data_IF_973725643871
#
_entry.id   IF_973725643871
#
_cell.length_a   1.000
_cell.length_b   1.000
_cell.length_c   1.000
_cell.angle_alpha   90.00
_cell.angle_beta   90.00
_cell.angle_gamma   90.00
#
_symmetry.space_group_name_H-M   'P 1'
#
loop_
_entity.id
_entity.type
_entity.pdbx_description
1 polymer ?
#
# COMPACT_ATOMS: atom_id res chain seq x y z
N UNK A 1 19.26 -4.68 -2.34
CA UNK A 1 17.71 -3.78 -2.80
C UNK A 1 17.67 -2.93 -1.91
N UNK A 2 17.64 -1.45 -2.43
CA UNK A 2 17.57 0.29 -1.92
C UNK A 2 16.26 0.37 -2.00
N UNK A 3 16.46 0.59 -0.53
CA UNK A 3 14.31 0.50 -0.08
C UNK A 3 13.57 1.36 -1.36
N UNK A 4 14.50 3.02 -2.04
CA UNK A 4 13.66 3.45 -2.78
C UNK A 4 13.20 2.04 -4.03
N UNK A 5 13.84 1.10 -4.17
CA UNK A 5 13.62 0.18 -5.91
C UNK A 5 12.60 -0.65 -5.14
N UNK A 6 12.44 -1.22 -3.95
CA UNK A 6 11.29 -1.80 -2.78
C UNK A 6 10.15 -1.04 -3.12
N UNK A 7 10.01 0.05 -2.84
CA UNK A 7 8.69 1.24 -3.25
C UNK A 7 8.34 1.55 -4.70
N UNK A 8 9.85 0.98 -5.60
CA UNK A 8 8.91 1.39 -6.99
C UNK A 8 8.45 0.35 -7.36
N UNK A 9 8.99 -0.97 -6.88
CA UNK A 9 8.32 -2.38 -7.48
C UNK A 9 6.96 -2.35 -6.84
N UNK A 10 6.60 -2.21 -5.27
CA UNK A 10 5.44 -2.24 -4.71
C UNK A 10 4.89 -1.03 -5.40
N UNK A 11 4.82 0.24 -5.39
CA UNK A 11 3.94 1.34 -6.17
C UNK A 11 3.61 0.40 -7.78
N UNK A 12 4.72 0.01 -8.33
CA UNK A 12 4.05 -0.27 -9.65
C UNK A 12 2.64 -1.27 -9.35
N UNK A 13 3.16 -2.53 -8.78
CA UNK A 13 2.54 -3.45 -8.56
C UNK A 13 0.77 -3.14 -7.81
N UNK A 14 1.00 -1.95 -7.13
CA UNK A 14 -0.26 -1.40 -6.37
C UNK A 14 -1.13 -0.45 -7.09
N UNK A 15 -0.32 0.69 -7.46
CA UNK A 15 -0.91 2.26 -8.10
C UNK A 15 -1.01 1.46 -9.80
N UNK A 16 -2.19 0.83 -10.31
CA UNK A 16 -2.61 0.29 -11.10
C UNK A 16 -3.38 1.47 -11.95
N UNK A 17 -3.85 2.77 -11.93
CA UNK A 17 -4.13 3.70 -12.31
C UNK A 17 -2.90 4.70 -12.96
N UNK A 18 -1.67 4.68 -11.88
CA UNK A 18 -0.62 5.40 -12.26
C UNK A 18 -0.84 6.52 -11.36
N UNK A 19 -1.78 7.17 -10.95
CA UNK A 19 -1.62 8.46 -9.99
C UNK A 19 -0.84 8.62 -8.89
N UNK A 20 0.04 7.94 -8.98
CA UNK A 20 1.30 8.46 -7.60
C UNK A 20 0.98 8.14 -6.46
N UNK A 21 -0.10 7.75 -5.83
CA UNK A 21 -0.91 7.28 -5.25
C UNK A 21 -1.56 6.02 -4.65
N UNK A 22 -1.02 4.81 -3.69
CA UNK A 22 -2.24 3.48 -3.64
C UNK A 22 -3.47 4.31 -2.66
N UNK A 23 -4.76 4.15 -3.61
CA UNK A 23 -5.78 4.51 -3.39
C UNK A 23 -6.38 3.02 -2.30
N UNK A 24 -7.43 3.60 -1.42
CA UNK A 24 -8.03 2.18 -0.65
C UNK A 24 -8.68 1.01 -1.65
N UNK A 25 -9.26 1.56 -2.83
CA UNK A 25 -9.65 0.58 -3.88
C UNK A 25 -8.92 -0.23 -4.78
N UNK A 26 -7.64 0.30 -5.23
CA UNK A 26 -6.01 -0.46 -5.62
C UNK A 26 -5.57 -0.89 -4.56
N UNK A 27 -5.78 -1.06 -2.72
CA UNK A 27 -4.96 -1.58 -2.04
C UNK A 27 -6.21 -3.01 -2.00
N UNK A 28 -7.28 -2.71 -2.02
CA UNK A 28 -8.44 -3.80 -1.47
C UNK A 28 -8.41 -5.32 -2.84
N UNK A 29 -8.12 -4.41 -4.00
CA UNK A 29 -8.26 -5.03 -5.43
C UNK A 29 -7.06 -5.86 -5.75
N UNK A 30 -6.20 -5.45 -5.15
CA UNK A 30 -4.69 -6.02 -5.13
C UNK A 30 -4.55 -7.36 -3.92
N UNK A 31 -4.74 -7.13 -2.41
CA UNK A 31 -5.18 -7.89 -1.71
C UNK A 31 -6.05 -9.24 -1.51
N UNK A 32 -7.05 -8.97 -2.42
CA UNK A 32 -8.60 -9.68 -3.16
C UNK A 32 -7.63 -10.69 -4.23
N UNK A 33 -6.86 -9.96 -5.14
CA UNK A 33 -5.65 -11.35 -6.16
C UNK A 33 -5.15 -11.73 -5.51
N UNK A 34 -4.13 -11.70 -4.21
CA UNK A 34 -3.13 -12.10 -3.98
C UNK A 34 -3.47 -13.22 -2.85
N UNK A 35 -4.45 -12.38 -1.88
CA UNK A 35 -4.62 -13.57 -0.80
C UNK A 35 -5.72 -14.22 -0.82
N UNK A 36 -6.50 -13.60 -2.18
CA UNK A 36 -8.01 -14.65 -2.29
C UNK A 36 -8.75 -14.42 -1.21
N UNK A 37 -8.65 -13.31 0.09
CA UNK A 37 -9.41 -13.17 1.05
C UNK A 37 -9.94 -11.76 1.05
N UNK A 38 -11.40 -11.70 0.95
CA UNK A 38 -11.99 -11.07 0.48
C UNK A 38 -12.45 -10.17 1.55
N UNK A 39 -11.99 -10.62 3.05
CA UNK A 39 -11.95 -10.19 4.24
C UNK A 39 -12.15 -8.47 4.31
N UNK A 40 -12.90 -7.43 4.07
CA UNK A 40 -12.57 -5.78 3.85
C UNK A 40 -12.54 -5.53 5.28
N UNK A 41 -12.50 -5.99 6.23
CA UNK A 41 -12.59 -5.51 7.64
C UNK A 41 -10.74 -5.91 7.31
N UNK A 42 -10.16 -6.54 7.68
CA UNK A 42 -8.47 -6.89 7.38
C UNK A 42 -8.12 -6.27 6.22
N UNK A 43 -8.46 -5.50 4.51
CA UNK A 43 -8.15 -5.21 4.32
C UNK A 43 -7.78 -3.28 4.17
N UNK A 44 -9.27 -2.95 5.73
CA UNK A 44 -9.45 -2.18 5.99
C UNK A 44 -8.02 -1.10 7.06
N UNK A 45 -8.01 -2.37 8.17
CA UNK A 45 -7.58 -2.08 9.02
C UNK A 45 -5.82 -1.72 9.27
N UNK A 46 -5.42 -2.43 7.85
CA UNK A 46 -4.31 -2.58 7.34
C UNK A 46 -4.03 -1.02 6.56
N UNK A 47 -4.97 -0.89 5.69
CA UNK A 47 -4.71 0.27 5.09
C UNK A 47 -5.11 1.62 6.14
N UNK A 48 -5.70 1.68 7.04
CA UNK A 48 -5.51 2.32 8.11
C UNK A 48 -4.26 2.61 8.64
N UNK A 49 -3.99 1.43 9.30
CA UNK A 49 -2.58 1.64 9.64
C UNK A 49 -1.32 2.17 8.96
N UNK A 50 -1.30 2.37 8.16
CA UNK A 50 -0.30 2.60 6.78
C UNK A 50 -0.93 4.15 6.19
N UNK A 51 -1.93 4.61 6.16
CA UNK A 51 -2.68 5.80 5.57
C UNK A 51 -2.01 6.68 7.09
N UNK A 52 -1.25 7.53 7.62
CA UNK A 52 -0.96 8.11 8.53
C UNK A 52 -1.68 9.79 8.40
N UNK A 53 -1.41 9.95 7.13
CA UNK A 53 -2.52 11.42 7.39
C UNK A 53 -3.44 11.38 7.38
N UNK A 54 -4.70 10.60 6.90
CA UNK A 54 -5.74 10.01 6.73
C UNK A 54 -6.33 10.91 5.96
N UNK A 55 -5.90 10.54 4.66
CA UNK A 55 -5.79 10.95 3.46
C UNK A 55 -7.07 10.17 2.60
N UNK A 56 -7.03 9.17 2.93
CA UNK A 56 -7.66 7.70 2.09
C UNK A 56 -6.53 7.56 1.04
N UNK A 57 -5.28 7.79 1.22
CA UNK A 57 -4.68 7.37 -0.13
C UNK A 57 -3.25 6.60 0.86
N UNK A 58 -2.32 5.86 0.42
CA UNK A 58 -1.14 5.85 0.45
C UNK A 58 -0.45 6.24 -0.43
N UNK A 59 0.71 7.45 -0.34
CA UNK A 59 1.44 8.47 -0.44
C UNK A 59 3.08 7.47 -0.93
N UNK A 60 4.23 8.04 -1.49
CA UNK A 60 5.13 7.12 -1.68
C UNK A 60 6.11 7.52 -0.25
N UNK A 61 5.73 8.18 0.55
CA UNK A 61 6.49 8.71 1.78
C UNK A 61 5.86 7.75 3.01
N UNK A 62 4.67 7.29 2.99
CA UNK A 62 4.17 6.30 3.63
C UNK A 62 4.32 4.77 3.80
N UNK A 63 4.65 4.98 2.29
CA UNK A 63 5.35 3.60 1.75
C UNK A 63 6.72 3.38 2.16
N UNK A 64 7.81 4.13 1.89
CA UNK A 64 8.93 3.97 2.20
C UNK A 64 9.32 4.20 4.02
N UNK A 65 7.64 4.90 4.75
CA UNK A 65 8.00 4.54 6.25
C UNK A 65 7.96 3.18 6.47
N UNK A 66 6.88 3.00 5.60
CA UNK A 66 6.05 1.45 6.14
C UNK A 66 7.53 0.66 5.96
N UNK A 67 8.09 0.44 4.72
CA UNK A 67 8.83 -0.79 4.69
C UNK A 67 10.45 -0.40 5.43
N UNK A 68 10.86 0.91 5.73
CA UNK A 68 11.51 1.23 6.81
C UNK A 68 11.29 0.63 8.27
N UNK A 69 10.17 0.39 8.88
CA UNK A 69 9.72 0.54 10.17
C UNK A 69 9.21 -1.36 10.41
N UNK A 70 9.50 -2.02 9.08
CA UNK A 70 9.21 -3.13 9.05
C UNK A 70 10.04 -4.28 8.82
N UNK A 71 11.05 -3.15 8.07
CA UNK A 71 12.61 -3.81 7.65
C UNK A 71 14.01 -3.86 8.88
N UNK A 72 13.28 -3.01 10.46
CA UNK A 72 13.94 -2.98 11.44
C UNK A 72 13.33 -4.00 12.71
#
# INVERSE_FOLDING_TARGET
>A
MDIEEMVNELFEIFDENQDGVISRREFVALIESLLHQSELGFSSDIFRKFDKNHDNAISRDELVDMIIEFAL
#
